data_IF_143585412074
#
_entry.id   IF_143585412074
#
_cell.length_a   1.000
_cell.length_b   1.000
_cell.length_c   1.000
_cell.angle_alpha   90.00
_cell.angle_beta   90.00
_cell.angle_gamma   90.00
#
_symmetry.space_group_name_H-M   'P 1'
#
loop_
_entity.id
_entity.type
_entity.pdbx_description
1 polymer ?
#
# COMPACT_ATOMS: atom_id res chain seq x y z
N UNK A 1 -0.62 -2.33 -4.44
CA UNK A 1 -0.39 -3.65 -4.82
C UNK A 1 1.09 -4.41 -4.40
N UNK A 2 1.75 -3.45 -5.26
CA UNK A 2 3.24 -3.89 -4.91
C UNK A 2 3.98 -3.79 -3.19
N UNK A 3 3.46 -2.74 -2.22
CA UNK A 3 3.73 -3.24 -0.92
C UNK A 3 2.54 -4.48 -0.63
N UNK A 4 1.77 -4.84 -0.76
CA UNK A 4 0.93 -6.20 -0.48
C UNK A 4 2.11 -7.25 -0.78
N UNK A 5 2.28 -7.29 -2.13
CA UNK A 5 3.55 -8.02 -2.55
C UNK A 5 4.90 -8.73 -1.74
N UNK A 6 5.19 -7.08 -1.43
CA UNK A 6 6.62 -7.13 -0.50
C UNK A 6 6.25 -7.99 0.58
N UNK A 7 4.99 -7.57 1.39
CA UNK A 7 5.11 -7.38 2.63
C UNK A 7 4.71 -9.20 2.53
N UNK A 8 3.98 -10.04 1.63
CA UNK A 8 3.49 -11.22 2.02
C UNK A 8 4.83 -11.67 1.55
N UNK A 9 5.87 -11.44 0.57
CA UNK A 9 6.75 -12.37 0.59
C UNK A 9 7.75 -12.43 1.52
N UNK A 10 7.91 -10.93 2.12
CA UNK A 10 8.71 -10.52 3.40
C UNK A 10 8.59 -11.79 4.69
N UNK A 11 7.20 -11.77 4.77
CA UNK A 11 7.11 -12.93 5.87
C UNK A 11 6.63 -14.38 5.61
N UNK A 12 6.88 -14.61 4.38
CA UNK A 12 7.28 -16.05 4.40
C UNK A 12 8.83 -16.60 4.66
N UNK A 13 9.76 -15.56 4.94
CA UNK A 13 10.68 -15.19 5.18
C UNK A 13 11.17 -15.75 6.98
N UNK A 14 10.54 -16.83 7.41
CA UNK A 14 10.80 -17.02 9.21
C UNK A 14 11.11 -15.69 9.87
N UNK A 15 12.67 -14.89 9.25
CA UNK A 15 13.99 -14.51 10.32
C UNK A 15 13.22 -13.29 10.19
N UNK A 16 12.24 -12.57 9.40
CA UNK A 16 11.98 -11.16 9.16
C UNK A 16 10.96 -10.71 9.62
N UNK A 17 10.99 -9.87 10.64
CA UNK A 17 9.68 -8.78 11.50
C UNK A 17 9.68 -7.99 10.52
N UNK A 18 8.38 -8.06 9.92
CA UNK A 18 7.64 -7.02 9.42
C UNK A 18 6.15 -6.43 10.17
N UNK A 19 6.21 -5.24 10.29
CA UNK A 19 5.27 -4.54 10.59
C UNK A 19 4.62 -3.20 9.76
N UNK A 20 3.17 -3.59 9.52
CA UNK A 20 3.00 -2.75 8.40
C UNK A 20 1.56 -1.81 9.09
N UNK A 21 1.19 -0.76 7.98
CA UNK A 21 -0.03 -0.13 8.51
C UNK A 21 -0.31 0.46 6.87
N UNK A 22 -1.97 0.48 6.61
CA UNK A 22 -2.11 1.05 5.15
C UNK A 22 -2.90 2.30 5.58
N UNK A 23 -2.63 3.63 5.03
CA UNK A 23 -3.05 4.50 5.42
C UNK A 23 -4.69 4.37 4.66
N UNK A 24 -5.71 5.08 4.82
CA UNK A 24 -6.74 4.86 4.12
C UNK A 24 -7.30 6.94 4.55
N UNK A 25 -7.58 7.21 3.31
CA UNK A 25 -7.82 8.46 3.29
C UNK A 25 -9.41 8.91 3.79
N UNK A 26 -10.10 7.96 3.31
CA UNK A 26 -11.85 8.34 3.11
C UNK A 26 -12.55 8.16 4.74
N UNK A 27 -11.18 6.95 5.52
CA UNK A 27 -11.40 6.52 6.91
C UNK A 27 -10.56 7.48 7.45
N UNK A 28 -11.30 8.43 8.63
CA UNK A 28 -10.75 9.43 9.69
C UNK A 28 -10.14 8.40 11.19
N UNK A 29 -10.09 7.12 11.13
CA UNK A 29 -9.65 6.00 11.92
C UNK A 29 -8.74 5.86 11.61
N UNK A 30 -8.07 6.19 10.61
CA UNK A 30 -7.18 5.48 9.39
C UNK A 30 -5.86 6.70 8.91
N UNK A 31 -6.12 7.93 8.93
CA UNK A 31 -5.76 8.83 7.96
C UNK A 31 -5.20 9.82 8.64
N UNK A 32 -4.82 9.48 9.87
CA UNK A 32 -3.91 10.46 10.94
C UNK A 32 -2.60 9.82 11.32
N UNK A 33 -1.85 10.50 11.63
CA UNK A 33 -0.19 10.28 12.34
C UNK A 33 -0.45 9.34 13.49
N UNK A 34 -1.47 9.53 14.29
CA UNK A 34 -1.88 8.81 15.78
C UNK A 34 -1.96 7.31 15.58
N UNK A 35 -3.43 7.34 14.55
CA UNK A 35 -3.62 5.92 14.39
C UNK A 35 -2.74 5.29 13.29
N UNK A 36 -1.65 5.72 12.66
CA UNK A 36 -0.67 5.11 11.99
C UNK A 36 0.00 4.26 13.18
N UNK A 37 0.74 4.97 14.12
CA UNK A 37 1.66 4.81 15.09
C UNK A 37 0.86 3.66 16.04
N UNK A 38 -0.31 4.06 16.10
CA UNK A 38 -1.16 2.97 17.05
C UNK A 38 -1.05 1.74 16.73
N UNK A 39 -1.43 1.70 15.16
CA UNK A 39 -1.36 0.60 14.55
C UNK A 39 -0.29 -0.39 14.31
N UNK A 40 1.01 0.37 14.16
CA UNK A 40 2.43 -0.04 14.02
C UNK A 40 2.61 -1.08 15.85
N UNK A 41 2.58 0.05 16.76
CA UNK A 41 2.84 -0.63 18.01
C UNK A 41 1.81 -1.87 18.77
N UNK A 42 0.61 -1.78 17.76
CA UNK A 42 -0.43 -3.05 17.82
C UNK A 42 0.44 -4.25 17.56
N UNK A 43 0.46 -4.44 15.85
CA UNK A 43 1.08 -5.07 14.98
C UNK A 43 2.48 -5.63 15.89
N UNK A 44 3.39 -4.79 16.31
CA UNK A 44 4.62 -4.86 16.75
C UNK A 44 4.87 -5.64 18.07
N UNK A 45 4.02 -5.22 19.04
CA UNK A 45 3.82 -5.88 20.43
C UNK A 45 2.82 -7.34 20.36
N UNK A 46 2.24 -7.72 19.33
CA UNK A 46 1.34 -9.02 18.95
C UNK A 46 2.36 -9.87 18.48
N UNK A 47 3.64 -9.11 17.57
CA UNK A 47 4.40 -10.21 17.29
C UNK A 47 5.34 -10.35 18.02
N UNK A 48 6.18 -8.93 19.02
CA UNK A 48 7.10 -9.21 19.93
C UNK A 48 6.96 -8.89 21.41
N UNK A 49 5.47 -9.77 22.19
CA UNK A 49 5.46 -9.56 22.99
C UNK A 49 6.13 -9.24 24.67
N UNK A 50 7.61 -9.22 24.82
CA UNK A 50 8.50 -8.76 25.16
C UNK A 50 8.78 -7.04 25.23
N UNK A 51 7.92 -6.92 24.28
CA UNK A 51 7.96 -5.23 23.88
C UNK A 51 6.37 -4.61 24.86
N UNK A 52 5.72 -5.45 25.39
CA UNK A 52 4.38 -4.95 25.60
C UNK A 52 4.61 -4.42 27.13
N UNK A 53 5.39 -4.67 28.01
CA UNK A 53 6.42 -3.79 28.92
C UNK A 53 6.19 -2.55 29.18
N UNK A 54 6.20 -1.78 27.51
CA UNK A 54 6.93 -0.86 27.25
C UNK A 54 5.17 0.15 27.20
N UNK A 55 3.96 -0.53 26.99
CA UNK A 55 3.12 -0.11 26.89
C UNK A 55 2.73 -0.31 28.43
N UNK A 56 2.51 -1.32 29.06
CA UNK A 56 1.98 -1.60 30.38
C UNK A 56 2.57 -0.55 30.91
N UNK A 57 3.65 -0.07 31.24
CA UNK A 57 4.33 1.08 31.79
C UNK A 57 3.68 2.21 32.54
N UNK A 58 3.23 2.72 30.86
CA UNK A 58 2.06 4.08 31.00
C UNK A 58 0.55 3.80 31.16
N UNK A 59 0.17 2.80 30.58
CA UNK A 59 -1.12 2.11 30.74
C UNK A 59 -1.23 1.83 32.37
N UNK A 60 -0.81 1.12 33.15
CA UNK A 60 -0.60 1.00 34.89
C UNK A 60 -0.94 2.30 35.67
N UNK A 61 -0.10 3.23 35.58
CA UNK A 61 -0.05 4.38 36.06
C UNK A 61 -0.97 5.08 35.34
N UNK A 62 -1.43 5.21 34.39
CA UNK A 62 -2.18 6.28 34.11
C UNK A 62 -3.97 6.27 32.79
N UNK A 63 -4.18 5.02 32.91
CA UNK A 63 -5.28 3.90 32.45
C UNK A 63 -5.06 4.16 31.28
N UNK A 64 -5.79 4.51 29.97
CA UNK A 64 -6.12 4.47 28.75
C UNK A 64 -5.94 5.85 28.49
N UNK A 65 -6.11 6.90 29.39
CA UNK A 65 -6.43 8.70 28.60
C UNK A 65 -5.54 9.17 27.85
N UNK A 66 -4.09 8.68 28.31
CA UNK A 66 -3.08 9.37 27.78
C UNK A 66 -2.72 8.49 25.81
N UNK A 67 -3.67 7.73 25.88
CA UNK A 67 -3.61 7.00 24.18
C UNK A 67 -4.91 7.19 23.51
N UNK A 68 -5.65 8.04 24.07
CA UNK A 68 -6.66 8.46 23.20
C UNK A 68 -7.69 9.83 23.43
N UNK A 69 -6.16 10.76 24.08
CA UNK A 69 -6.77 12.28 23.88
C UNK A 69 -5.42 12.87 22.94
N UNK A 70 -6.12 14.09 23.31
CA UNK A 70 -5.20 15.29 22.52
C UNK A 70 -3.43 14.80 22.45
N UNK A 71 -2.75 14.25 23.70
CA UNK A 71 -1.78 13.77 24.08
C UNK A 71 -1.36 12.33 23.26
N UNK A 72 -2.18 12.07 22.64
CA UNK A 72 -1.72 10.18 22.76
C UNK A 72 -0.36 10.30 21.31
N UNK A 73 -0.71 11.44 20.70
CA UNK A 73 0.66 11.28 19.84
C UNK A 73 2.21 11.50 20.70
N UNK A 74 2.15 11.98 21.49
CA UNK A 74 3.08 12.10 22.34
C UNK A 74 3.36 11.09 23.53
N UNK A 75 2.42 10.33 23.81
CA UNK A 75 2.32 9.29 24.69
C UNK A 75 3.27 7.87 23.69
N UNK A 76 1.99 7.97 22.67
CA UNK A 76 2.98 6.85 21.81
C UNK A 76 4.30 6.84 21.18
N UNK A 77 4.30 7.96 20.59
CA UNK A 77 5.68 8.49 19.89
C UNK A 77 6.90 8.11 21.12
N UNK A 78 6.44 8.31 22.05
CA UNK A 78 7.58 7.56 23.04
C UNK A 78 7.61 6.38 23.62
N UNK A 79 6.61 5.64 23.62
CA UNK A 79 6.61 4.09 24.04
C UNK A 79 7.51 3.37 22.76
N UNK A 80 6.92 4.18 21.36
CA UNK A 80 7.66 3.94 20.49
C UNK A 80 9.18 3.51 20.61
N UNK A 81 9.74 5.44 20.42
CA UNK A 81 10.92 5.39 20.78
C UNK A 81 11.81 4.43 21.98
N UNK A 82 10.96 4.44 22.88
CA UNK A 82 11.17 3.19 24.12
C UNK A 82 11.98 1.88 23.30
N UNK A 83 10.87 1.47 22.87
CA UNK A 83 10.93 -0.41 22.24
C UNK A 83 11.73 0.07 21.26
N UNK A 84 12.21 0.88 20.52
CA UNK A 84 13.40 0.63 19.52
C UNK A 84 14.30 1.00 20.03
N UNK A 85 14.80 1.33 21.22
CA UNK A 85 15.77 1.20 22.04
C UNK A 85 15.83 0.01 22.96
N UNK A 86 15.09 -0.77 23.11
CA UNK A 86 15.16 -2.43 24.08
C UNK A 86 16.10 -2.94 23.05
N UNK A 87 16.73 -4.11 23.82
CA UNK A 87 17.36 -4.96 23.39
C UNK A 87 17.28 -6.27 22.52
N UNK A 88 15.86 -6.47 23.67
CA UNK A 88 15.09 -7.60 22.99
C UNK A 88 14.55 -7.40 21.67
N UNK A 89 14.33 -5.89 21.27
CA UNK A 89 13.86 -5.57 20.03
C UNK A 89 14.69 -6.33 18.68
N UNK A 90 13.84 -7.21 17.72
CA UNK A 90 14.02 -7.34 16.65
C UNK A 90 14.76 -6.92 15.53
N UNK A 91 15.71 -7.42 14.76
CA UNK A 91 15.78 -6.36 13.49
C UNK A 91 14.28 -6.57 13.03
N UNK A 92 13.77 -5.41 12.30
CA UNK A 92 12.25 -5.26 12.09
C UNK A 92 12.32 -4.12 11.20
N UNK A 93 10.93 -4.64 10.05
CA UNK A 93 10.91 -3.57 9.03
C UNK A 93 9.21 -3.30 9.35
N UNK A 94 9.06 -1.53 9.21
CA UNK A 94 8.00 -0.89 9.51
C UNK A 94 8.17 -0.34 7.96
N UNK A 95 6.58 -0.82 7.34
CA UNK A 95 6.01 -0.46 6.53
C UNK A 95 4.81 0.60 6.29
N UNK A 96 4.86 1.61 5.70
CA UNK A 96 3.04 2.54 5.85
C UNK A 96 2.92 2.38 3.98
N UNK A 97 2.19 1.91 3.82
CA UNK A 97 1.21 2.47 2.11
C UNK A 97 0.21 3.15 2.36
N UNK A 98 0.32 4.09 1.40
CA UNK A 98 -0.13 5.17 0.97
C UNK A 98 -0.16 6.05 2.07
N UNK A 99 1.17 6.86 1.80
CA UNK A 99 1.41 7.66 3.05
C UNK A 99 0.51 9.26 3.22
N UNK A 100 0.31 9.47 1.59
CA UNK A 100 -0.12 10.70 1.02
C UNK A 100 -1.42 10.63 1.37
N UNK A 101 -2.12 9.77 1.98
CA UNK A 101 -3.80 9.68 2.46
C UNK A 101 -3.56 9.55 4.09
N UNK A 102 -2.49 10.13 4.68
CA UNK A 102 -2.73 10.42 6.08
C UNK A 102 -2.57 11.97 6.28
N UNK A 103 -3.54 12.33 6.36
CA UNK A 103 -4.44 13.94 6.31
C UNK A 103 -4.19 14.97 7.60
N UNK A 104 -3.96 14.31 8.76
CA UNK A 104 -3.86 15.27 9.89
C UNK A 104 -2.03 14.86 10.48
N UNK A 105 -1.61 15.36 11.05
CA UNK A 105 -0.01 15.16 11.40
C UNK A 105 0.65 14.21 10.71
N UNK A 106 1.01 14.83 9.69
CA UNK A 106 1.53 14.12 8.64
C UNK A 106 3.01 14.33 9.24
N UNK A 107 3.58 15.48 8.68
CA UNK A 107 4.78 16.21 9.53
C UNK A 107 5.52 15.48 10.38
N UNK A 108 4.82 15.15 12.10
CA UNK A 108 5.16 14.89 12.98
C UNK A 108 5.73 12.88 12.60
N UNK A 109 4.84 12.58 11.48
CA UNK A 109 4.84 11.22 11.40
C UNK A 109 6.14 11.15 10.48
N UNK A 110 6.31 12.12 9.73
CA UNK A 110 7.89 12.63 8.83
C UNK A 110 8.99 12.31 9.79
N UNK A 111 8.72 13.11 10.68
CA UNK A 111 9.79 13.45 11.59
C UNK A 111 10.52 12.24 12.00
N UNK A 112 9.51 11.70 12.83
CA UNK A 112 9.42 10.40 13.63
C UNK A 112 10.20 9.29 13.06
N UNK A 113 9.64 9.22 11.69
CA UNK A 113 10.16 8.27 10.57
C UNK A 113 11.89 8.30 10.36
N UNK A 114 12.18 9.73 9.55
CA UNK A 114 12.98 10.15 9.82
C UNK A 114 14.11 9.73 11.33
N UNK A 115 13.62 10.48 12.44
CA UNK A 115 14.45 10.11 14.00
C UNK A 115 14.45 8.28 13.94
N UNK A 116 13.60 7.49 13.62
CA UNK A 116 14.16 6.57 13.83
C UNK A 116 14.97 5.58 12.62
N UNK A 117 14.67 5.81 11.53
CA UNK A 117 15.44 5.33 10.16
C UNK A 117 17.06 5.40 10.46
N UNK A 118 17.65 5.95 11.53
CA UNK A 118 19.31 5.50 11.54
C UNK A 118 19.57 4.69 12.66
N UNK A 119 18.74 4.01 13.41
CA UNK A 119 18.20 2.86 14.17
C UNK A 119 18.42 1.47 13.23
N UNK A 120 20.33 0.79 13.71
CA UNK A 120 20.02 -0.42 13.41
C UNK A 120 18.68 -1.40 13.06
N UNK A 121 18.35 -1.57 14.17
CA UNK A 121 17.01 -2.44 14.41
C UNK A 121 15.55 -2.36 13.49
N UNK A 122 15.87 -1.10 13.12
CA UNK A 122 14.45 -0.58 12.78
C UNK A 122 14.85 0.22 11.15
N UNK A 123 14.25 -0.54 10.37
CA UNK A 123 14.31 -0.21 8.41
C UNK A 123 13.12 0.11 8.15
N UNK A 124 12.59 1.37 7.34
CA UNK A 124 11.45 1.93 6.56
C UNK A 124 11.25 1.90 5.60
N UNK A 125 10.14 1.18 5.21
CA UNK A 125 9.98 1.23 3.58
C UNK A 125 8.24 1.91 3.85
N UNK A 126 8.48 3.27 3.18
CA UNK A 126 7.85 3.80 2.78
C UNK A 126 6.51 4.02 1.34
N UNK A 127 5.85 4.36 1.24
CA UNK A 127 4.63 3.91 0.01
C UNK A 127 4.05 5.82 -0.32
N UNK A 128 3.79 6.28 -1.07
CA UNK A 128 3.17 7.00 -1.42
C UNK A 128 3.11 7.58 -3.00
N UNK A 129 1.96 8.27 -3.19
CA UNK A 129 1.99 9.19 -4.29
C UNK A 129 3.63 9.89 -4.34
N UNK A 130 3.86 10.77 -5.64
CA UNK A 130 4.77 11.63 -5.67
C UNK A 130 4.07 12.60 -4.90
N UNK A 131 4.51 13.13 -4.11
CA UNK A 131 4.34 14.57 -3.24
C UNK A 131 5.86 14.97 -2.65
N UNK A 132 5.59 16.53 -3.19
CA UNK A 132 7.01 17.30 -2.54
C UNK A 132 7.26 17.19 -1.37
N UNK A 133 6.01 17.72 -0.99
CA UNK A 133 6.07 17.63 0.55
C UNK A 133 6.14 16.97 1.54
N UNK A 134 5.82 14.98 0.96
CA UNK A 134 6.78 13.97 1.63
C UNK A 134 7.84 13.98 1.19
N UNK A 135 8.45 13.75 0.31
CA UNK A 135 9.94 13.78 -0.31
C UNK A 135 10.61 14.95 0.76
N UNK A 136 10.47 16.19 0.89
CA UNK A 136 11.09 16.92 1.53
C UNK A 136 10.83 16.55 2.73
N UNK A 137 10.30 16.44 3.57
CA UNK A 137 9.97 15.53 4.93
C UNK A 137 10.53 14.33 5.36
N UNK A 138 10.61 13.72 4.53
CA UNK A 138 11.89 12.31 4.41
C UNK A 138 13.24 13.18 4.48
N UNK A 139 13.54 13.86 4.35
CA UNK A 139 15.07 14.28 4.23
C UNK A 139 15.93 13.32 3.64
N UNK A 140 15.84 13.02 2.22
CA UNK A 140 16.30 12.24 1.55
C UNK A 140 18.22 12.91 1.53
N UNK A 141 18.72 11.55 2.21
CA UNK A 141 20.15 12.04 2.13
C UNK A 141 21.01 10.19 1.31
N UNK A 142 22.03 10.40 1.47
CA UNK A 142 22.54 9.34 0.87
C UNK A 142 22.72 7.85 1.44
N UNK A 143 21.54 8.10 2.91
CA UNK A 143 21.63 6.65 3.70
C UNK A 143 19.97 6.18 3.32
N UNK A 144 19.16 6.79 2.45
CA UNK A 144 17.91 6.58 2.14
C UNK A 144 17.81 6.20 0.45
N UNK A 145 16.98 5.35 0.21
CA UNK A 145 16.97 5.03 -1.40
C UNK A 145 15.20 5.10 -1.64
N UNK A 146 15.23 6.12 -2.83
CA UNK A 146 13.76 6.62 -3.51
C UNK A 146 13.68 5.90 -4.66
N UNK A 147 12.87 4.92 -4.80
CA UNK A 147 12.17 3.80 -5.78
C UNK A 147 10.96 4.91 -6.23
N UNK A 148 11.08 5.37 -7.29
CA UNK A 148 9.99 6.37 -8.20
C UNK A 148 9.47 5.09 -9.31
N UNK A 149 8.63 4.66 -9.07
CA UNK A 149 7.98 3.68 -10.34
C UNK A 149 7.78 4.42 -11.71
N UNK A 150 7.48 5.97 -11.79
CA UNK A 150 7.51 6.74 -12.69
C UNK A 150 8.13 6.99 -13.56
N UNK A 151 9.62 6.93 -12.86
CA UNK A 151 10.58 6.96 -13.70
C UNK A 151 10.59 5.86 -15.47
N UNK A 152 11.08 6.28 -16.03
CA UNK A 152 10.98 5.81 -17.70
C UNK A 152 11.54 4.65 -18.08
N UNK A 153 12.94 4.33 -17.05
CA UNK A 153 12.90 2.53 -16.80
C UNK A 153 12.42 2.02 -16.04
N UNK A 154 11.59 2.32 -14.95
CA UNK A 154 10.83 1.30 -13.58
C UNK A 154 9.20 1.18 -15.07
N UNK A 155 9.04 2.33 -15.37
CA UNK A 155 7.78 2.31 -16.38
C UNK A 155 7.74 1.24 -17.03
N UNK A 156 8.65 0.90 -17.93
CA UNK A 156 8.72 -0.13 -18.56
C UNK A 156 9.05 -1.38 -18.08
N UNK A 157 9.01 -1.51 -16.86
CA UNK A 157 8.97 -2.77 -15.82
C UNK A 157 7.24 -2.70 -15.70
N UNK A 158 7.43 -1.91 -15.18
CA UNK A 158 5.39 -1.57 -15.06
C UNK A 158 3.98 -2.06 -15.93
N UNK A 159 5.06 -1.53 -17.10
CA UNK A 159 3.88 -2.17 -18.31
C UNK A 159 4.47 -3.70 -18.90
N UNK A 160 5.22 -3.78 -18.51
CA UNK A 160 6.04 -5.56 -18.85
C UNK A 160 4.76 -6.26 -18.05
N UNK A 161 4.64 -6.33 -16.68
CA UNK A 161 3.90 -6.80 -15.61
C UNK A 161 2.55 -6.40 -15.75
N UNK A 162 2.46 -5.30 -16.52
CA UNK A 162 1.02 -5.41 -16.48
C UNK A 162 0.29 -5.65 -17.76
N UNK A 163 1.31 -5.99 -19.06
CA UNK A 163 1.23 -7.31 -19.88
C UNK A 163 0.90 -8.62 -19.33
N UNK A 164 1.96 -9.21 -18.89
CA UNK A 164 1.72 -10.50 -18.28
C UNK A 164 0.48 -10.54 -17.13
N UNK A 165 -0.05 -9.54 -16.53
CA UNK A 165 -1.13 -9.54 -15.60
C UNK A 165 -2.57 -10.05 -16.67
N UNK A 166 -2.42 -8.95 -17.81
CA UNK A 166 -3.58 -8.41 -18.79
C UNK A 166 -3.72 -10.55 -19.65
N UNK A 167 -2.19 -10.70 -19.87
CA UNK A 167 -2.18 -12.50 -20.15
C UNK A 167 -2.97 -13.25 -19.47
N UNK A 168 -2.59 -13.43 -18.07
CA UNK A 168 -3.33 -14.06 -17.19
C UNK A 168 -4.57 -14.01 -17.14
N UNK A 169 -5.32 -12.68 -16.99
CA UNK A 169 -6.46 -12.68 -16.77
C UNK A 169 -7.43 -13.47 -18.06
N UNK A 170 -6.71 -12.78 -19.11
CA UNK A 170 -7.28 -13.32 -20.72
C UNK A 170 -7.74 -15.09 -20.59
N UNK A 171 -6.56 -15.49 -20.26
CA UNK A 171 -6.75 -16.88 -20.01
C UNK A 171 -7.54 -17.51 -19.40
N UNK A 172 -7.85 -16.68 -18.20
CA UNK A 172 -9.18 -17.42 -17.13
C UNK A 172 -10.17 -16.89 -17.94
N UNK A 173 -10.54 -16.67 -18.79
CA UNK A 173 -12.30 -15.94 -19.21
C UNK A 173 -12.77 -17.75 -20.13
N UNK A 174 -13.01 -17.91 -19.58
CA UNK A 174 -14.01 -19.49 -20.05
C UNK A 174 -14.95 -19.68 -20.72
N UNK A 175 -15.42 -18.36 -21.34
CA UNK A 175 -16.48 -18.00 -22.71
C UNK A 175 -15.28 -17.72 -23.38
N UNK A 176 -14.24 -17.53 -23.73
CA UNK A 176 -13.22 -17.36 -24.99
C UNK A 176 -12.15 -18.24 -25.01
N UNK A 177 -12.12 -19.12 -24.00
CA UNK A 177 -11.20 -20.52 -23.85
C UNK A 177 -10.74 -21.15 -25.05
N UNK A 178 -11.65 -21.48 -25.72
CA UNK A 178 -11.76 -22.25 -26.66
C UNK A 178 -11.50 -21.32 -28.46
N UNK A 179 -11.69 -19.97 -28.61
CA UNK A 179 -11.54 -19.51 -29.30
C UNK A 179 -9.79 -18.23 -29.25
N UNK A 180 -9.06 -18.93 -30.01
CA UNK A 180 -7.92 -18.23 -29.90
C UNK A 180 -7.72 -17.10 -30.77
N UNK A 181 -8.49 -16.73 -31.67
CA UNK A 181 -8.71 -15.63 -32.06
C UNK A 181 -9.01 -14.32 -31.30
N UNK A 182 -10.52 -14.36 -30.81
CA UNK A 182 -10.97 -13.49 -30.10
C UNK A 182 -10.46 -13.06 -28.43
N UNK A 183 -9.27 -14.36 -28.28
CA UNK A 183 -8.67 -13.91 -27.05
C UNK A 183 -7.31 -13.06 -27.66
N UNK A 184 -6.98 -13.45 -28.66
CA UNK A 184 -6.06 -12.33 -29.23
C UNK A 184 -6.24 -10.97 -29.74
N UNK A 185 -7.48 -10.86 -30.07
CA UNK A 185 -8.28 -9.58 -30.28
C UNK A 185 -8.25 -8.70 -28.75
N UNK A 186 -8.78 -9.56 -28.08
CA UNK A 186 -9.51 -9.06 -26.26
C UNK A 186 -7.95 -8.74 -25.70
N UNK A 187 -6.84 -9.09 -26.09
CA UNK A 187 -5.08 -8.95 -25.48
C UNK A 187 -4.96 -7.65 -26.04
N UNK A 188 -4.60 -8.00 -27.21
CA UNK A 188 -4.33 -6.68 -27.97
C UNK A 188 -5.34 -5.06 -27.77
N UNK A 189 -6.83 -5.10 -27.65
CA UNK A 189 -7.34 -4.28 -27.06
C UNK A 189 -7.00 -3.43 -25.94
N UNK A 190 -6.86 -4.69 -25.09
CA UNK A 190 -6.81 -4.07 -23.18
C UNK A 190 -5.58 -3.66 -23.04
N UNK A 191 -4.28 -4.27 -24.11
CA UNK A 191 -2.85 -3.81 -23.81
C UNK A 191 -2.97 -2.23 -24.06
N UNK A 192 -3.60 -1.69 -25.34
CA UNK A 192 -3.46 -0.55 -25.82
C UNK A 192 -4.10 0.29 -25.08
N UNK A 193 -5.09 0.07 -24.10
CA UNK A 193 -6.12 1.00 -23.69
C UNK A 193 -5.92 0.96 -22.16
N UNK A 194 -5.04 -0.07 -21.36
CA UNK A 194 -4.54 -0.25 -20.39
C UNK A 194 -3.60 0.68 -19.74
N UNK A 195 -2.74 1.46 -20.62
CA UNK A 195 -2.16 2.08 -20.17
C UNK A 195 -0.73 2.62 -19.14
N UNK A 196 -0.49 1.09 -18.37
CA UNK A 196 0.08 0.60 -17.73
C UNK A 196 -0.59 0.32 -16.58
N UNK A 197 -1.64 0.66 -16.14
CA UNK A 197 -2.47 0.47 -15.02
C UNK A 197 -3.53 -0.48 -14.49
N UNK A 198 -3.07 -1.53 -13.92
CA UNK A 198 -3.67 -2.85 -13.60
C UNK A 198 -5.03 -2.80 -12.84
N UNK A 199 -5.31 -1.68 -12.16
CA UNK A 199 -6.66 -1.39 -11.38
C UNK A 199 -7.64 -1.35 -13.29
N UNK A 200 -7.04 -0.60 -14.00
CA UNK A 200 -8.07 -0.51 -15.38
C UNK A 200 -8.13 -1.71 -16.39
N UNK A 201 -6.77 -2.95 -16.15
CA UNK A 201 -7.11 -3.84 -16.66
C UNK A 201 -8.15 -4.99 -15.40
N UNK A 202 -8.20 -4.68 -14.07
CA UNK A 202 -8.60 -5.67 -13.17
C UNK A 202 -10.51 -5.18 -13.16
N UNK A 203 -10.76 -3.58 -13.65
CA UNK A 203 -12.24 -3.52 -13.85
C UNK A 203 -12.62 -3.74 -15.08
N UNK A 204 -11.97 -3.69 -15.99
CA UNK A 204 -12.38 -4.44 -17.73
C UNK A 204 -12.75 -6.18 -17.61
N UNK A 205 -11.73 -6.62 -16.97
CA UNK A 205 -11.68 -7.85 -16.61
C UNK A 205 -12.75 -8.55 -16.05
N UNK A 206 -13.03 -7.29 -15.01
CA UNK A 206 -14.48 -7.99 -14.00
C UNK A 206 -15.48 -7.87 -15.12
N UNK A 207 -15.59 -6.76 -15.80
CA UNK A 207 -17.08 -6.28 -16.66
C UNK A 207 -17.07 -7.75 -17.45
N UNK A 208 -16.22 -8.06 -18.25
CA UNK A 208 -16.31 -9.27 -19.40
C UNK A 208 -16.23 -10.33 -18.75
N UNK A 209 -16.33 -10.56 -17.20
CA UNK A 209 -16.74 -11.81 -16.22
C UNK A 209 -18.11 -11.54 -15.52
N UNK A 210 -18.81 -11.06 -15.86
CA UNK A 210 -20.22 -10.28 -15.49
C UNK A 210 -21.19 -11.49 -16.19
N UNK A 211 -21.96 -11.98 -15.83
CA UNK A 211 -23.27 -12.95 -16.47
C UNK A 211 -23.67 -12.37 -17.44
N UNK A 212 -24.11 -11.16 -17.47
CA UNK A 212 -24.58 -10.24 -18.67
C UNK A 212 -23.96 -10.14 -19.26
N UNK A 213 -22.93 -10.65 -19.63
CA UNK A 213 -21.82 -10.22 -20.87
C UNK A 213 -21.31 -11.06 -21.85
N UNK A 214 -22.09 -11.33 -22.89
CA UNK A 214 -21.54 -12.62 -23.75
C UNK A 214 -20.87 -12.20 -24.29
N UNK A 215 -20.02 -13.54 -24.70
CA UNK A 215 -18.16 -13.33 -25.49
C UNK A 215 -18.59 -12.38 -26.82
N UNK A 216 -19.12 -12.52 -27.45
CA UNK A 216 -19.61 -11.79 -28.66
C UNK A 216 -19.60 -10.31 -28.81
N UNK A 217 -20.22 -9.70 -27.29
CA UNK A 217 -19.84 -8.08 -26.88
C UNK A 217 -18.66 -7.99 -26.53
N UNK A 218 -17.81 -8.56 -26.04
CA UNK A 218 -16.33 -8.60 -25.05
C UNK A 218 -15.75 -6.81 -26.00
N UNK A 219 -15.50 -7.48 -27.30
CA UNK A 219 -15.06 -6.31 -27.98
C UNK A 219 -15.43 -4.41 -27.72
N UNK A 220 -16.69 -4.91 -27.91
CA UNK A 220 -17.56 -3.86 -27.55
C UNK A 220 -17.98 -3.14 -26.36
N UNK A 221 -17.60 -4.27 -25.41
CA UNK A 221 -17.51 -3.55 -23.55
C UNK A 221 -16.10 -3.13 -23.72
N UNK A 222 -14.89 -3.58 -24.51
CA UNK A 222 -13.74 -3.24 -24.11
C UNK A 222 -13.49 -1.49 -24.83
N UNK A 223 -14.21 -1.82 -25.82
CA UNK A 223 -14.45 0.04 -26.57
C UNK A 223 -14.66 0.54 -25.94
N UNK A 224 -15.68 1.01 -25.51
CA UNK A 224 -16.82 1.68 -24.43
C UNK A 224 -16.37 1.84 -22.91
N UNK A 225 -15.27 0.89 -22.51
CA UNK A 225 -14.57 1.56 -21.47
C UNK A 225 -14.06 2.76 -21.87
N UNK A 226 -13.86 3.79 -21.10
CA UNK A 226 -13.28 4.83 -20.78
C UNK A 226 -11.49 4.20 -20.71
N UNK A 227 -10.15 5.33 -20.96
CA UNK A 227 -9.26 4.84 -20.92
C UNK A 227 -8.73 5.33 -19.65
N UNK A 228 -9.08 6.59 -19.29
CA UNK A 228 -9.66 7.57 -17.83
C UNK A 228 -9.71 6.93 -16.72
N UNK A 229 -9.32 6.44 -15.65
CA UNK A 229 -9.65 5.57 -14.66
C UNK A 229 -10.80 7.06 -13.85
N UNK A 230 -10.76 8.23 -13.57
CA UNK A 230 -11.79 8.70 -13.33
C UNK A 230 -13.15 8.70 -14.16
N UNK A 231 -13.03 8.77 -15.30
CA UNK A 231 -14.32 8.97 -16.34
C UNK A 231 -14.99 7.48 -16.71
N UNK A 232 -14.09 6.39 -16.15
CA UNK A 232 -14.52 5.08 -15.92
C UNK A 232 -14.84 4.99 -14.40
N UNK A 233 -14.49 5.17 -13.15
CA UNK A 233 -15.35 5.66 -12.15
C UNK A 233 -16.71 6.02 -12.30
N UNK A 234 -16.18 7.42 -13.17
CA UNK A 234 -18.22 8.57 -13.37
C UNK A 234 -19.18 7.45 -13.90
N UNK A 235 -18.65 6.34 -14.61
CA UNK A 235 -19.65 5.33 -15.80
C UNK A 235 -19.97 4.94 -14.13
N UNK A 236 -18.82 3.88 -13.36
CA UNK A 236 -19.21 3.58 -12.38
C UNK A 236 -20.57 4.42 -11.56
N UNK A 237 -20.69 5.51 -11.32
CA UNK A 237 -21.22 5.35 -10.53
C UNK A 237 -22.74 6.51 -10.58
N UNK A 238 -22.74 6.24 -11.80
CA UNK A 238 -24.08 6.71 -13.01
C UNK A 238 -24.87 5.31 -13.44
N UNK A 239 -24.17 4.11 -13.17
CA UNK A 239 -25.56 3.30 -13.56
C UNK A 239 -25.34 2.10 -11.90
#
# INVERSE_FOLDING_TARGET
MLLCGIIHESQKQAANQVVYFFCQGTDSRLNNATAVLRGLLYVLVDQQSALVSHVRKKYDNTGKQPFEDLNAWDALSKIFKNMLRDPSLKSTYFIINALDECKTDLPQLLDLIVQTSSKSCAKWIVASRDQISIERGLRLDESRTRLSLELKENAKQVSHAVAEYIRHCVSELIEIQNDKRLQEQVLDKIQKKANGTFLWVSLVIKELKDENTMSWDFLKVIDEMPTDLNDLYGRMLEN
#
